data_IF_416609958297
#
_entry.id   IF_416609958297
#
_cell.length_a   1.000
_cell.length_b   1.000
_cell.length_c   1.000
_cell.angle_alpha   90.00
_cell.angle_beta   90.00
_cell.angle_gamma   90.00
#
_symmetry.space_group_name_H-M   'P 1'
#
loop_
_entity.id
_entity.type
_entity.pdbx_description
1 polymer ?
#
# COMPACT_ATOMS: atom_id res chain seq x y z
N UNK A 1 -5.06 52.98 -39.61
CA UNK A 1 -4.45 52.72 -39.91
C UNK A 1 -4.08 51.49 -39.81
N UNK A 2 -3.79 50.79 -41.15
CA UNK A 2 -3.28 49.33 -40.73
C UNK A 2 -2.22 49.16 -40.77
N UNK A 3 -2.19 47.94 -39.62
CA UNK A 3 -0.45 47.38 -39.38
C UNK A 3 -0.42 46.24 -39.09
N UNK A 4 0.26 45.12 -38.98
CA UNK A 4 0.73 43.81 -38.34
C UNK A 4 1.21 43.66 -37.07
N UNK A 5 0.40 42.70 -36.28
CA UNK A 5 0.85 42.85 -34.78
C UNK A 5 2.12 42.04 -34.77
N UNK A 6 3.11 42.83 -33.93
CA UNK A 6 4.55 42.16 -33.68
C UNK A 6 4.74 40.97 -33.01
N UNK A 7 3.58 40.56 -32.66
CA UNK A 7 3.25 38.97 -32.09
C UNK A 7 3.10 38.19 -33.03
N UNK A 8 1.52 38.31 -33.54
CA UNK A 8 0.61 37.24 -34.19
C UNK A 8 0.89 37.16 -35.80
N UNK A 9 1.58 38.35 -36.26
CA UNK A 9 1.44 39.15 -37.73
C UNK A 9 0.21 39.13 -38.52
N UNK A 10 -0.94 39.08 -37.91
CA UNK A 10 -2.16 39.51 -38.20
C UNK A 10 -2.50 40.83 -38.28
N UNK A 11 -3.13 41.33 -39.44
CA UNK A 11 -3.40 42.74 -39.83
C UNK A 11 -4.23 43.19 -38.65
N UNK A 12 -4.12 44.48 -38.34
CA UNK A 12 -5.50 44.70 -37.47
C UNK A 12 -5.36 46.48 -37.66
N UNK A 13 -6.57 46.77 -37.45
CA UNK A 13 -6.75 48.50 -37.59
C UNK A 13 -6.31 48.98 -36.00
N UNK A 14 -5.18 49.59 -36.19
CA UNK A 14 -4.95 50.76 -35.26
C UNK A 14 -5.15 51.62 -34.88
N UNK A 15 -5.71 51.94 -33.71
CA UNK A 15 -6.28 53.22 -33.14
C UNK A 15 -5.00 54.74 -32.74
N UNK A 16 -4.06 54.07 -32.53
CA UNK A 16 -3.13 54.50 -32.61
C UNK A 16 -1.66 54.94 -33.39
N UNK A 17 -0.77 55.31 -33.75
CA UNK A 17 0.30 55.77 -34.39
C UNK A 17 1.65 54.19 -33.66
N UNK A 18 1.40 54.11 -32.33
CA UNK A 18 2.62 53.89 -31.78
C UNK A 18 1.96 52.30 -31.31
N UNK A 19 0.69 51.50 -31.92
CA UNK A 19 -0.06 50.53 -31.14
C UNK A 19 1.24 49.21 -32.30
N UNK A 20 1.36 48.83 -31.66
CA UNK A 20 2.18 47.53 -32.02
C UNK A 20 1.70 46.09 -31.95
N UNK A 21 0.96 45.82 -30.90
CA UNK A 21 -0.24 44.23 -31.09
C UNK A 21 -1.61 44.73 -31.45
N UNK A 22 -2.57 43.40 -31.69
CA UNK A 22 -3.51 43.79 -32.09
C UNK A 22 -4.54 43.44 -31.01
N UNK A 23 -4.00 43.03 -30.16
CA UNK A 23 -4.91 42.56 -28.97
C UNK A 23 -4.44 43.23 -27.48
N UNK A 24 -4.45 43.03 -26.14
CA UNK A 24 -4.14 42.26 -24.93
C UNK A 24 -3.34 41.63 -24.51
N UNK A 25 -3.57 40.36 -24.87
CA UNK A 25 -3.32 39.15 -25.14
C UNK A 25 -1.90 38.91 -25.41
N UNK A 26 -1.83 39.64 -27.49
CA UNK A 26 -0.45 39.54 -28.13
C UNK A 26 0.28 40.66 -27.09
N UNK A 27 -0.18 41.68 -26.57
CA UNK A 27 1.20 42.71 -25.89
C UNK A 27 1.85 41.48 -24.81
N UNK A 28 1.18 41.04 -24.13
CA UNK A 28 1.10 40.54 -22.53
C UNK A 28 2.09 38.97 -23.21
N UNK A 29 1.65 38.44 -24.21
CA UNK A 29 2.41 37.35 -24.96
C UNK A 29 4.18 37.95 -25.35
N UNK A 30 4.00 39.41 -26.12
CA UNK A 30 5.24 39.62 -26.70
C UNK A 30 6.51 39.92 -25.47
N UNK A 31 5.70 40.60 -24.21
CA UNK A 31 6.19 40.67 -22.24
C UNK A 31 6.82 39.66 -22.27
N UNK A 32 6.19 38.58 -22.41
CA UNK A 32 6.52 37.45 -21.73
C UNK A 32 8.13 36.94 -21.55
N UNK A 33 8.69 36.92 -20.26
CA UNK A 33 10.01 36.76 -20.43
C UNK A 33 10.15 35.12 -21.54
N UNK A 34 10.90 35.56 -22.88
CA UNK A 34 11.39 34.08 -23.79
C UNK A 34 11.86 33.23 -22.43
N UNK A 35 11.34 31.84 -23.19
CA UNK A 35 11.96 30.84 -21.61
C UNK A 35 13.55 30.49 -22.63
N UNK A 36 14.24 30.83 -21.41
CA UNK A 36 15.75 31.13 -21.28
C UNK A 36 16.32 29.68 -22.16
N UNK A 37 16.66 29.79 -22.92
CA UNK A 37 17.41 28.25 -23.58
C UNK A 37 18.26 28.04 -22.61
N UNK A 38 17.87 26.87 -22.18
CA UNK A 38 18.87 26.20 -21.22
C UNK A 38 19.75 25.98 -22.21
N UNK A 39 20.93 26.21 -21.86
CA UNK A 39 22.15 25.73 -22.99
C UNK A 39 22.45 24.18 -23.07
N UNK A 40 22.22 23.69 -23.65
CA UNK A 40 21.69 21.83 -23.75
C UNK A 40 23.57 21.41 -24.11
N UNK A 41 24.39 22.14 -23.73
CA UNK A 41 26.05 21.40 -23.58
C UNK A 41 25.70 21.04 -22.63
N UNK A 42 25.46 21.24 -21.58
CA UNK A 42 26.27 20.63 -20.15
C UNK A 42 25.00 19.81 -18.96
N UNK A 43 24.02 19.45 -20.15
CA UNK A 43 23.30 18.54 -18.91
C UNK A 43 24.16 17.39 -18.96
N UNK A 44 25.04 17.07 -17.65
CA UNK A 44 25.80 15.60 -17.91
C UNK A 44 24.64 14.70 -17.54
N UNK A 45 24.57 13.62 -18.46
CA UNK A 45 23.34 12.57 -18.62
C UNK A 45 23.86 12.02 -17.50
N UNK A 46 22.33 12.08 -16.24
CA UNK A 46 22.70 11.21 -15.42
C UNK A 46 21.85 9.94 -15.68
N UNK A 47 23.44 9.27 -14.97
CA UNK A 47 23.70 7.99 -15.09
C UNK A 47 23.38 7.37 -14.04
N UNK A 48 22.29 6.66 -13.67
CA UNK A 48 21.29 6.16 -12.78
C UNK A 48 21.80 4.93 -12.60
N UNK A 49 22.40 4.12 -13.32
CA UNK A 49 22.84 2.77 -12.90
C UNK A 49 24.10 2.99 -11.67
N UNK A 50 25.17 4.14 -12.56
CA UNK A 50 26.71 4.53 -11.52
C UNK A 50 26.30 5.40 -10.53
N UNK A 51 25.21 6.00 -10.50
CA UNK A 51 24.72 6.89 -9.19
C UNK A 51 24.01 5.96 -8.09
N UNK A 52 23.40 4.56 -8.92
CA UNK A 52 22.88 4.00 -7.54
C UNK A 52 24.01 2.94 -7.11
N UNK A 53 25.23 2.62 -7.78
CA UNK A 53 25.70 1.48 -6.90
C UNK A 53 27.06 2.82 -6.34
N UNK A 54 27.07 4.13 -6.41
CA UNK A 54 27.68 5.17 -5.10
C UNK A 54 27.05 5.05 -4.11
N UNK A 55 25.37 5.20 -4.26
CA UNK A 55 24.54 5.48 -2.83
C UNK A 55 25.00 4.27 -2.08
N UNK A 56 24.41 3.28 -3.11
CA UNK A 56 25.02 1.45 -2.42
C UNK A 56 26.07 0.96 -1.14
N UNK A 57 27.46 1.63 -2.32
CA UNK A 57 28.54 1.34 -1.55
C UNK A 57 28.72 2.86 -0.51
N UNK A 58 28.00 3.71 -0.54
CA UNK A 58 27.67 4.57 0.89
C UNK A 58 27.05 4.12 1.85
N UNK A 59 26.53 2.77 1.64
CA UNK A 59 26.03 2.02 2.53
C UNK A 59 24.45 2.30 2.79
N UNK A 60 23.52 2.69 1.78
CA UNK A 60 22.36 2.57 1.68
C UNK A 60 21.93 1.06 1.32
N UNK A 61 20.94 0.58 1.68
CA UNK A 61 20.38 -0.81 1.49
C UNK A 61 19.49 -0.46 0.02
N UNK A 62 20.11 -1.25 -0.49
CA UNK A 62 18.94 -1.80 -1.76
C UNK A 62 17.58 -2.34 -1.32
N UNK A 63 16.38 -1.73 -1.33
CA UNK A 63 15.08 -2.55 -1.18
C UNK A 63 15.18 -4.03 -1.99
N UNK A 64 15.25 -5.02 -1.65
CA UNK A 64 14.53 -6.28 -2.14
C UNK A 64 13.22 -6.34 -1.75
N UNK A 65 12.99 -7.53 -3.04
CA UNK A 65 11.53 -7.25 -3.24
C UNK A 65 10.86 -9.05 -3.36
N UNK A 66 9.62 -9.22 -2.69
CA UNK A 66 9.09 -10.32 -2.81
C UNK A 66 7.64 -10.14 -4.28
N UNK A 67 7.80 -11.34 -5.20
CA UNK A 67 7.58 -11.25 -6.33
C UNK A 67 5.84 -12.02 -5.58
N UNK A 68 4.09 -11.46 -5.73
CA UNK A 68 3.35 -12.02 -5.18
C UNK A 68 3.02 -13.10 -5.81
N UNK A 69 3.24 -13.58 -6.93
CA UNK A 69 2.75 -14.89 -8.10
C UNK A 69 1.25 -13.92 -8.65
N UNK A 70 1.12 -12.68 -8.22
CA UNK A 70 -0.23 -12.18 -9.06
C UNK A 70 0.35 -10.96 -9.70
N UNK A 71 0.36 -11.43 -11.12
CA UNK A 71 0.96 -10.82 -12.38
C UNK A 71 0.57 -9.14 -12.11
N UNK A 72 -0.90 -8.97 -12.07
CA UNK A 72 -1.29 -7.69 -12.32
C UNK A 72 -1.41 -7.02 -10.78
N UNK A 73 -1.26 -7.39 -9.51
CA UNK A 73 -0.21 -6.93 -8.68
C UNK A 73 0.97 -6.52 -8.58
N UNK A 74 1.55 -7.43 -9.17
CA UNK A 74 3.30 -7.39 -8.74
C UNK A 74 3.48 -6.49 -10.14
N UNK A 75 2.61 -6.12 -11.06
CA UNK A 75 2.73 -5.00 -12.38
C UNK A 75 2.80 -3.29 -11.43
N UNK A 76 1.52 -3.78 -10.28
CA UNK A 76 1.73 -2.58 -9.37
C UNK A 76 2.54 -2.47 -8.51
N UNK A 77 2.78 -3.48 -8.08
CA UNK A 77 3.85 -3.69 -6.67
C UNK A 77 3.90 -4.95 -6.12
N UNK A 78 5.36 -5.24 -5.67
CA UNK A 78 5.75 -6.30 -4.88
C UNK A 78 5.40 -5.98 -3.55
N UNK A 79 6.18 -6.97 -2.66
CA UNK A 79 6.29 -6.59 -0.96
C UNK A 79 7.74 -6.49 -0.97
N UNK A 80 8.44 -5.23 -0.29
CA UNK A 80 9.17 -4.83 0.42
C UNK A 80 9.85 -5.86 1.72
N UNK A 81 11.17 -6.74 1.18
CA UNK A 81 11.92 -7.17 2.49
C UNK A 81 12.14 -6.40 3.05
N UNK A 82 12.08 -6.92 4.63
CA UNK A 82 13.29 -6.46 5.83
C UNK A 82 11.97 -5.26 6.36
N UNK A 83 11.11 -5.53 5.83
CA UNK A 83 9.81 -4.08 5.91
C UNK A 83 8.57 -4.35 6.46
N UNK A 84 8.21 -3.68 6.62
CA UNK A 84 6.65 -3.53 7.11
C UNK A 84 5.45 -2.76 6.07
N UNK A 85 4.56 -3.82 5.19
CA UNK A 85 3.65 -3.43 4.35
C UNK A 85 2.23 -3.71 5.39
N UNK A 86 1.10 -2.46 4.95
CA UNK A 86 0.05 -2.63 5.73
C UNK A 86 -0.94 -3.36 3.90
N UNK A 87 -2.17 -3.51 4.37
CA UNK A 87 -2.86 -4.22 3.28
C UNK A 87 -4.24 -3.70 4.18
N UNK A 88 -5.06 -2.74 3.86
CA UNK A 88 -6.23 -2.21 4.71
C UNK A 88 -7.61 -2.24 3.23
N UNK A 89 -8.73 -2.20 3.77
CA UNK A 89 -9.58 -1.93 3.27
C UNK A 89 -10.79 -2.46 4.18
N UNK A 90 -12.22 -2.02 3.26
CA UNK A 90 -13.44 -2.49 3.83
C UNK A 90 -13.42 -4.18 4.30
N UNK A 91 -14.50 -4.31 4.92
CA UNK A 91 -15.05 -6.05 5.42
C UNK A 91 -15.30 -6.40 4.20
N UNK A 92 -14.62 -7.61 3.76
CA UNK A 92 -15.45 -8.86 2.65
C UNK A 92 -14.66 -8.49 1.44
N UNK A 93 -13.78 -7.48 1.34
CA UNK A 93 -12.85 -6.61 0.03
C UNK A 93 -11.98 -7.50 -0.42
N UNK A 94 -11.72 -9.09 0.19
CA UNK A 94 -10.40 -9.96 -0.23
C UNK A 94 -9.47 -9.52 0.27
N UNK A 95 -8.91 -9.06 1.27
CA UNK A 95 -7.71 -8.76 2.26
C UNK A 95 -7.18 -10.36 2.48
N UNK A 96 -7.39 -11.31 3.58
CA UNK A 96 -7.27 -12.70 3.81
C UNK A 96 -7.08 -13.26 2.14
N UNK A 97 -8.02 -13.42 1.13
CA UNK A 97 -7.43 -13.99 0.19
C UNK A 97 -6.38 -13.33 -0.83
N UNK A 98 -6.17 -11.94 -0.65
CA UNK A 98 -4.63 -11.79 -1.39
C UNK A 98 -3.41 -12.24 -0.99
N UNK A 99 -3.69 -12.17 0.73
CA UNK A 99 -2.50 -12.67 1.52
C UNK A 99 -1.91 -14.11 1.26
N UNK A 100 -3.33 -15.07 1.10
CA UNK A 100 -3.35 -16.40 0.93
C UNK A 100 -2.89 -16.51 -0.64
N UNK A 101 -3.33 -16.03 -1.29
CA UNK A 101 -2.85 -16.50 -2.60
C UNK A 101 -1.39 -15.47 -3.07
N UNK A 102 -0.82 -14.52 -2.24
CA UNK A 102 0.85 -14.19 -2.33
C UNK A 102 1.58 -15.19 -1.77
N UNK A 103 1.00 -16.49 -0.61
CA UNK A 103 1.73 -16.99 -0.20
C UNK A 103 1.47 -18.43 -0.96
N UNK A 104 0.56 -18.86 -1.64
CA UNK A 104 0.54 -19.55 -3.16
C UNK A 104 1.59 -19.16 -3.91
N UNK A 105 1.66 -18.40 -4.19
CA UNK A 105 3.03 -17.64 -4.98
C UNK A 105 4.29 -18.18 -4.75
N UNK A 106 4.46 -18.17 -3.97
CA UNK A 106 6.31 -18.46 -2.67
C UNK A 106 6.29 -19.81 -2.68
N UNK A 107 5.56 -20.47 -2.88
CA UNK A 107 5.65 -22.29 -3.02
C UNK A 107 6.60 -22.52 -2.32
N UNK A 108 8.29 -22.59 -1.79
CA UNK A 108 9.10 -22.83 -1.64
C UNK A 108 9.69 -22.45 -0.68
N UNK A 109 9.10 -21.03 -0.21
CA UNK A 109 9.61 -20.44 0.78
C UNK A 109 8.34 -20.50 1.99
N UNK A 110 9.15 -20.24 3.48
CA UNK A 110 8.46 -20.61 4.46
C UNK A 110 7.65 -19.10 5.14
N UNK A 111 6.61 -19.21 5.73
CA UNK A 111 5.36 -18.12 5.16
C UNK A 111 4.50 -18.46 7.22
N UNK A 112 5.01 -17.88 7.87
CA UNK A 112 4.86 -17.52 9.26
C UNK A 112 3.32 -16.95 9.03
N UNK A 113 1.72 -16.93 9.35
CA UNK A 113 0.53 -17.11 8.95
C UNK A 113 0.48 -16.75 10.52
N UNK A 114 -0.82 -15.76 11.54
CA UNK A 114 -1.19 -15.30 12.57
C UNK A 114 -3.03 -14.86 11.78
N UNK A 115 -3.63 -16.53 12.31
CA UNK A 115 -5.17 -16.12 12.08
C UNK A 115 -5.67 -15.67 13.27
N UNK A 116 -5.76 -14.54 13.75
CA UNK A 116 -6.56 -13.79 14.78
C UNK A 116 -8.10 -13.92 14.82
N UNK A 117 -8.43 -14.27 13.38
CA UNK A 117 -9.76 -14.12 13.30
C UNK A 117 -10.77 -15.35 13.36
N UNK A 118 -9.92 -16.41 13.37
CA UNK A 118 -9.70 -18.01 13.35
C UNK A 118 -10.66 -18.22 11.58
N UNK A 119 -10.77 -18.03 10.89
CA UNK A 119 -11.18 -17.55 9.58
C UNK A 119 -10.81 -18.94 8.41
N UNK A 120 -9.74 -19.21 8.68
CA UNK A 120 -9.09 -19.83 7.91
C UNK A 120 -9.76 -21.41 7.36
N UNK A 121 -9.93 -21.82 6.37
CA UNK A 121 -11.10 -22.97 5.94
C UNK A 121 -10.22 -23.91 5.43
N UNK A 122 -9.58 -24.92 5.64
CA UNK A 122 -8.71 -25.89 5.28
C UNK A 122 -8.92 -26.45 3.74
N UNK A 123 -10.06 -26.15 3.24
CA UNK A 123 -10.61 -26.63 2.11
C UNK A 123 -9.76 -25.62 1.22
N UNK A 124 -9.86 -24.24 1.25
CA UNK A 124 -9.79 -23.26 0.27
C UNK A 124 -7.85 -23.20 0.51
N UNK A 125 -7.41 -23.88 1.75
CA UNK A 125 -5.71 -24.07 1.37
C UNK A 125 -5.32 -25.11 0.69
N UNK A 126 -6.49 -26.25 0.38
CA UNK A 126 -5.97 -27.10 -0.77
C UNK A 126 -6.41 -26.71 -1.68
N UNK A 127 -7.21 -26.32 -2.07
CA UNK A 127 -7.32 -25.20 -3.45
C UNK A 127 -6.65 -24.37 -3.90
N UNK A 128 -5.56 -24.02 -3.23
CA UNK A 128 -4.56 -22.29 -3.46
C UNK A 128 -3.30 -23.22 -3.60
N UNK A 129 -3.18 -24.55 -3.36
CA UNK A 129 -2.62 -25.48 -3.76
C UNK A 129 -0.92 -25.14 -2.38
N UNK A 130 -0.67 -24.45 -0.95
CA UNK A 130 -0.63 -24.21 -0.14
C UNK A 130 0.07 -25.78 0.44
N UNK A 131 1.43 -25.39 0.10
CA UNK A 131 2.34 -26.55 0.61
C UNK A 131 1.93 -26.54 2.40
N UNK A 132 1.81 -27.52 3.35
CA UNK A 132 1.37 -27.23 4.73
C UNK A 132 3.18 -27.44 5.39
N UNK A 133 4.24 -27.85 4.90
CA UNK A 133 5.64 -27.67 5.39
C UNK A 133 6.21 -26.33 5.22
N UNK A 134 5.52 -25.20 4.12
CA UNK A 134 5.74 -24.33 4.29
C UNK A 134 5.06 -22.89 4.87
N UNK A 135 3.74 -23.75 5.07
CA UNK A 135 2.60 -22.69 5.77
C UNK A 135 2.85 -23.20 7.51
N UNK A 136 3.09 -21.78 7.47
CA UNK A 136 3.59 -22.07 9.58
C UNK A 136 1.85 -21.14 10.31
N UNK A 137 0.88 -21.74 10.70
CA UNK A 137 -0.16 -21.73 11.09
C UNK A 137 -0.24 -20.97 12.51
N UNK A 138 -0.28 -19.81 12.90
CA UNK A 138 -0.61 -19.85 14.47
C UNK A 138 -1.98 -19.09 14.37
N UNK A 139 -2.79 -19.75 15.27
CA UNK A 139 -3.98 -19.42 15.37
C UNK A 139 -4.51 -20.12 17.29
N UNK A 140 -3.41 -20.27 18.10
CA UNK A 140 -3.31 -20.09 19.47
C UNK A 140 -4.02 -19.41 20.12
N UNK A 141 -3.78 -18.32 20.11
CA UNK A 141 -4.38 -16.66 21.01
C UNK A 141 -4.87 -15.90 20.11
N UNK A 142 -6.08 -15.16 20.51
CA UNK A 142 -6.97 -14.12 19.70
C UNK A 142 -5.81 -12.49 20.79
N UNK A 143 -5.46 -12.93 21.54
CA UNK A 143 -4.52 -11.86 22.26
C UNK A 143 -3.39 -11.03 21.89
N UNK A 144 -3.17 -9.93 21.66
CA UNK A 144 -2.50 -9.25 21.05
C UNK A 144 -0.95 -9.58 21.75
N UNK A 145 -0.64 -9.68 23.14
CA UNK A 145 0.22 -9.61 23.33
C UNK A 145 0.59 -11.20 23.35
N UNK A 146 0.65 -12.03 22.89
CA UNK A 146 0.73 -13.45 22.64
C UNK A 146 0.76 -13.30 21.20
N UNK A 147 0.06 -12.62 20.67
CA UNK A 147 0.91 -12.39 18.99
C UNK A 147 1.86 -11.59 18.81
N UNK A 148 2.21 -10.64 19.40
CA UNK A 148 3.32 -10.14 19.54
C UNK A 148 4.68 -10.68 20.20
N UNK A 149 4.45 -11.56 20.81
CA UNK A 149 5.81 -12.29 21.08
C UNK A 149 5.88 -13.72 19.90
N UNK A 150 4.79 -13.50 19.62
CA UNK A 150 4.84 -14.89 18.10
C UNK A 150 5.16 -14.30 16.99
N UNK A 151 4.88 -12.50 16.64
CA UNK A 151 5.93 -12.02 15.72
C UNK A 151 7.20 -12.14 15.89
N UNK A 152 7.45 -11.56 16.94
CA UNK A 152 8.60 -11.11 17.70
C UNK A 152 9.64 -12.70 17.17
N UNK A 153 9.46 -13.72 17.73
CA UNK A 153 10.13 -14.72 17.72
C UNK A 153 10.17 -15.46 16.20
N UNK A 154 9.06 -15.01 15.52
CA UNK A 154 9.20 -15.67 13.60
C UNK A 154 10.11 -14.39 13.35
N UNK A 155 10.12 -13.35 13.70
CA UNK A 155 10.97 -12.45 12.83
C UNK A 155 12.73 -12.57 13.53
N UNK A 156 13.11 -12.67 15.16
CA UNK A 156 14.03 -13.05 15.19
C UNK A 156 14.75 -14.44 14.47
N UNK A 157 14.09 -15.85 14.35
CA UNK A 157 14.52 -16.84 13.46
C UNK A 157 15.02 -17.10 12.62
N UNK A 158 14.66 -15.38 11.64
CA UNK A 158 15.02 -15.84 9.95
C UNK A 158 14.87 -16.71 9.27
N UNK A 159 13.89 -17.42 10.08
CA UNK A 159 13.74 -18.69 8.90
C UNK A 159 12.40 -18.38 7.88
N UNK A 160 11.37 -17.18 7.78
CA UNK A 160 10.48 -16.88 7.21
C UNK A 160 10.78 -15.67 6.34
N UNK A 161 9.85 -16.01 4.86
CA UNK A 161 10.03 -15.23 4.15
C UNK A 161 9.38 -13.85 4.13
N UNK A 162 8.17 -14.43 4.69
CA UNK A 162 7.09 -13.35 5.19
C UNK A 162 6.22 -13.69 6.38
N UNK A 163 5.79 -12.90 7.02
CA UNK A 163 4.92 -12.90 8.41
C UNK A 163 3.63 -12.13 7.62
N UNK A 164 2.69 -12.88 8.29
CA UNK A 164 1.49 -12.00 7.87
C UNK A 164 0.47 -12.44 9.20
N UNK A 165 0.39 -11.02 9.94
CA UNK A 165 -0.60 -10.80 10.82
C UNK A 165 -2.05 -10.15 10.15
N UNK A 166 -3.12 -11.21 10.38
CA UNK A 166 -4.72 -11.03 9.89
C UNK A 166 -5.32 -11.48 11.02
N UNK A 167 -6.16 -10.67 11.51
CA UNK A 167 -5.88 -8.92 11.72
C UNK A 167 -5.60 -8.50 12.52
N UNK A 168 -5.18 -7.12 12.15
CA UNK A 168 -4.64 -5.75 13.55
C UNK A 168 -6.81 -6.15 14.55
N UNK A 169 -7.24 -6.06 13.61
CA UNK A 169 -8.49 -5.91 14.46
C UNK A 169 -9.27 -6.39 14.97
N UNK A 170 -8.78 -7.96 14.58
CA UNK A 170 -9.54 -8.92 15.31
C UNK A 170 -8.95 -9.23 16.87
N UNK A 171 -7.86 -8.70 17.13
CA UNK A 171 -7.41 -9.13 18.35
C UNK A 171 -7.63 -8.26 19.47
N UNK A 172 -7.52 -8.76 20.29
CA UNK A 172 -7.93 -8.10 21.49
C UNK A 172 -7.11 -8.26 22.94
N UNK A 173 -6.33 -7.49 23.77
CA UNK A 173 -5.66 -7.22 24.95
C UNK A 173 -6.34 -7.62 26.06
N UNK A 174 -4.98 -8.40 26.73
CA UNK A 174 -5.41 -9.28 28.26
C UNK A 174 -6.67 -7.93 29.38
N UNK A 175 -5.78 -6.81 29.21
CA UNK A 175 -6.61 -5.53 29.84
C UNK A 175 -8.57 -5.58 29.85
N UNK A 176 -8.30 -5.67 28.16
CA UNK A 176 -9.72 -5.39 27.46
C UNK A 176 -10.86 -6.56 27.95
N UNK A 177 -10.15 -7.73 28.38
CA UNK A 177 -10.94 -8.79 28.27
C UNK A 177 -11.03 -8.88 29.97
N UNK A 178 -10.11 -8.44 30.78
CA UNK A 178 -9.86 -8.83 32.15
C UNK A 178 -10.56 -7.89 33.19
N UNK A 179 -10.78 -6.69 32.48
CA UNK A 179 -11.29 -5.35 32.61
C UNK A 179 -12.72 -5.52 32.50
N UNK A 180 -13.48 -4.51 33.64
CA UNK A 180 -15.06 -4.57 33.77
C UNK A 180 -15.44 -3.88 32.19
N UNK A 181 -16.71 -4.13 31.80
CA UNK A 181 -17.33 -4.12 30.39
C UNK A 181 -17.67 -2.36 30.41
N UNK A 182 -17.15 -1.75 31.17
CA UNK A 182 -17.30 -0.29 32.12
C UNK A 182 -15.84 0.41 31.47
N UNK A 183 -14.65 -0.27 31.57
CA UNK A 183 -13.32 0.05 31.33
C UNK A 183 -13.20 0.55 30.00
N UNK A 184 -12.81 2.20 30.16
CA UNK A 184 -12.42 2.73 28.49
C UNK A 184 -10.88 2.06 28.53
N UNK A 185 -10.52 0.99 28.03
CA UNK A 185 -8.95 1.04 27.59
C UNK A 185 -8.93 1.16 26.27
N UNK A 186 -9.03 2.52 25.94
CA UNK A 186 -8.64 3.40 24.62
C UNK A 186 -7.39 3.46 24.72
N UNK A 187 -6.70 2.61 23.65
CA UNK A 187 -5.16 3.26 22.93
C UNK A 187 -4.18 2.41 23.66
N UNK A 188 -5.04 0.87 24.12
CA UNK A 188 -3.85 -0.04 24.25
C UNK A 188 -3.11 -0.04 23.15
N UNK A 189 -4.00 -1.01 22.42
CA UNK A 189 -3.67 -1.65 21.07
C UNK A 189 -2.93 -0.67 20.36
N UNK A 190 -2.78 0.53 20.20
CA UNK A 190 -1.85 1.23 19.49
C UNK A 190 -0.53 1.94 20.40
N UNK A 191 -0.70 1.30 21.38
CA UNK A 191 0.70 1.13 22.67
C UNK A 191 1.60 0.07 22.01
N UNK A 192 0.81 -1.11 22.09
CA UNK A 192 1.50 -2.36 22.01
C UNK A 192 1.79 -2.38 20.59
N UNK A 193 0.99 -2.34 19.67
CA UNK A 193 1.29 -1.91 18.22
C UNK A 193 3.02 -1.28 18.06
N UNK A 194 3.01 -0.13 18.79
CA UNK A 194 4.34 0.78 18.29
C UNK A 194 5.11 0.14 19.09
N UNK A 195 4.91 -0.43 20.25
CA UNK A 195 6.16 -1.72 20.68
C UNK A 195 7.01 -2.29 20.12
N UNK A 196 5.73 -3.59 19.46
CA UNK A 196 6.23 -4.34 18.86
C UNK A 196 6.67 -3.88 17.52
N UNK A 197 6.45 -3.02 17.01
CA UNK A 197 7.05 -2.54 15.76
C UNK A 197 8.76 -2.14 15.91
N UNK A 198 8.92 -1.39 17.15
CA UNK A 198 10.28 -0.97 17.41
C UNK A 198 10.80 -2.52 17.96
N UNK A 199 10.27 -3.28 18.52
CA UNK A 199 11.13 -4.48 18.94
C UNK A 199 11.02 -5.11 17.51
N UNK A 200 10.30 -5.27 16.59
CA UNK A 200 10.79 -6.19 15.61
C UNK A 200 11.60 -5.73 14.35
N UNK A 201 11.54 -4.49 14.08
CA UNK A 201 11.68 -3.61 13.12
C UNK A 201 13.47 -4.13 12.71
N UNK A 202 14.55 -4.00 13.39
CA UNK A 202 15.68 -4.56 13.00
C UNK A 202 15.76 -5.71 12.55
N UNK A 203 15.01 -6.95 13.34
CA UNK A 203 15.28 -8.46 13.31
C UNK A 203 14.60 -8.43 11.72
N UNK A 204 13.59 -7.79 11.37
CA UNK A 204 12.93 -8.15 10.10
C UNK A 204 13.92 -7.55 9.22
N UNK A 205 14.71 -6.35 9.31
CA UNK A 205 15.92 -6.21 8.48
C UNK A 205 16.80 -6.53 8.19
N UNK A 206 17.13 -7.30 9.40
CA UNK A 206 18.94 -7.91 9.12
C UNK A 206 18.44 -9.61 8.45
N UNK A 207 17.08 -10.17 8.68
CA UNK A 207 16.98 -11.24 8.07
C UNK A 207 16.13 -11.18 6.85
N UNK A 208 15.65 -10.20 6.28
CA UNK A 208 15.36 -10.08 4.91
C UNK A 208 13.91 -10.05 5.10
N UNK A 209 13.05 -10.16 6.17
CA UNK A 209 12.22 -10.73 6.49
C UNK A 209 10.62 -9.98 6.14
N UNK A 210 9.43 -9.98 5.62
CA UNK A 210 8.54 -8.63 4.92
C UNK A 210 7.38 -9.38 6.22
N UNK A 211 7.12 -7.90 6.86
CA UNK A 211 6.27 -7.81 7.71
C UNK A 211 5.03 -7.65 7.16
N UNK A 212 3.53 -8.38 6.84
CA UNK A 212 2.51 -8.08 6.23
C UNK A 212 1.42 -7.91 7.11
N UNK A 213 0.63 -6.61 7.49
CA UNK A 213 -0.43 -6.48 8.26
C UNK A 213 -1.52 -6.34 7.68
N UNK A 214 -2.17 -6.64 7.85
CA UNK A 214 -3.57 -6.66 7.57
C UNK A 214 -4.57 -5.81 8.16
N UNK A 215 -5.29 -4.57 7.88
CA UNK A 215 -6.34 -4.11 8.52
C UNK A 215 -7.49 -3.69 8.48
N UNK A 216 -8.91 -3.37 9.01
CA UNK A 216 -10.00 -3.33 8.50
C UNK A 216 -10.14 -1.65 8.53
N UNK A 217 -10.51 -1.28 7.56
CA UNK A 217 -11.12 0.15 7.46
C UNK A 217 -12.25 0.55 8.45
N UNK A 218 -12.38 1.46 8.89
CA UNK A 218 -13.58 2.10 9.59
C UNK A 218 -13.90 3.61 9.74
N UNK A 219 -15.22 3.71 9.39
CA UNK A 219 -15.37 4.80 8.93
C UNK A 219 -15.87 5.68 10.25
N UNK A 220 -15.51 7.13 10.28
CA UNK A 220 -16.32 7.99 12.23
C UNK A 220 -18.08 8.50 11.67
N UNK A 221 -18.35 7.63 12.78
CA UNK A 221 -19.61 8.34 12.41
C UNK A 221 -19.95 9.83 12.93
N UNK A 222 -20.94 10.43 11.96
CA UNK A 222 -21.36 11.72 12.42
C UNK A 222 -20.49 13.06 11.93
N UNK A 223 -19.68 12.91 10.88
CA UNK A 223 -18.86 13.57 10.28
C UNK A 223 -19.96 14.42 8.55
N UNK A 224 -19.73 15.16 8.15
CA UNK A 224 -19.73 15.80 6.53
C UNK A 224 -19.09 15.11 5.21
N UNK A 225 -17.61 14.44 6.09
CA UNK A 225 -16.47 14.03 5.27
C UNK A 225 -16.18 12.70 6.34
N UNK A 226 -16.47 11.08 6.11
CA UNK A 226 -16.30 10.41 7.40
C UNK A 226 -14.54 10.11 7.01
N UNK A 227 -13.97 10.36 7.95
CA UNK A 227 -12.61 9.75 7.87
C UNK A 227 -12.60 8.44 8.25
N UNK A 228 -11.57 7.77 7.16
CA UNK A 228 -11.33 6.55 6.97
C UNK A 228 -10.28 6.48 8.45
N UNK A 229 -10.48 5.64 9.09
CA UNK A 229 -9.61 5.25 10.03
C UNK A 229 -9.54 3.34 10.49
N UNK A 230 -7.82 2.75 10.67
CA UNK A 230 -7.64 1.72 11.18
C UNK A 230 -7.49 0.94 12.49
N UNK A 231 -7.83 0.26 12.94
CA UNK A 231 -7.35 -0.30 14.41
C UNK A 231 -6.18 -0.12 14.80
N UNK A 232 -5.31 -0.01 15.78
CA UNK A 232 -4.11 0.41 16.29
C UNK A 232 -3.38 1.50 15.75
N UNK A 233 -4.51 2.43 15.86
CA UNK A 233 -4.00 3.72 15.84
C UNK A 233 -2.63 4.51 14.74
N UNK A 234 -1.62 5.28 15.01
CA UNK A 234 -0.91 6.30 13.96
C UNK A 234 0.15 5.15 14.00
N UNK A 235 0.39 3.88 14.96
CA UNK A 235 1.94 3.36 14.88
C UNK A 235 2.52 2.68 13.59
N UNK A 236 1.01 1.90 12.67
CA UNK A 236 1.35 1.13 11.85
C UNK A 236 1.43 1.68 10.50
N UNK A 237 0.68 2.84 10.26
CA UNK A 237 0.85 3.75 9.02
C UNK A 237 2.11 4.45 9.24
N UNK A 238 2.47 5.05 10.11
CA UNK A 238 3.93 5.96 10.40
C UNK A 238 5.18 4.87 9.92
N UNK A 239 4.97 3.44 10.49
CA UNK A 239 6.49 2.73 10.43
C UNK A 239 5.99 1.90 8.85
N UNK A 240 4.97 1.36 8.43
CA UNK A 240 4.83 0.83 7.15
C UNK A 240 5.58 1.55 6.28
N UNK A 241 6.31 1.42 5.59
CA UNK A 241 6.91 1.21 4.17
C UNK A 241 6.23 1.11 3.05
N UNK A 242 4.90 0.45 2.95
CA UNK A 242 4.34 0.29 1.84
C UNK A 242 2.81 0.25 2.56
N UNK A 243 1.61 0.96 1.81
CA UNK A 243 0.47 0.47 2.22
C UNK A 243 -0.32 0.56 0.81
N UNK A 244 -1.66 -0.66 1.34
CA UNK A 244 -2.00 -0.71 0.01
C UNK A 244 -3.60 -0.52 0.73
N UNK A 245 -4.21 -0.08 -0.12
CA UNK A 245 -5.52 -0.57 -0.14
C UNK A 245 -6.48 -0.98 -0.93
N UNK A 246 -7.11 -1.77 0.00
CA UNK A 246 -8.04 -2.26 -1.34
C UNK A 246 -9.80 -1.91 -1.46
N UNK A 247 -10.14 -2.12 -2.86
CA UNK A 247 -11.64 -1.24 -2.92
C UNK A 247 -12.36 -2.55 -3.84
N UNK A 248 -13.42 -3.22 -3.04
CA UNK A 248 -14.36 -3.70 -4.17
C UNK A 248 -15.57 -2.13 -5.18
N UNK A 249 -15.18 -2.88 -6.75
CA UNK A 249 -15.77 -1.43 -7.36
C UNK A 249 -17.52 -2.86 -7.94
N UNK A 250 -18.45 -1.73 -7.84
CA UNK A 250 -19.88 -2.51 -7.60
C UNK A 250 -20.02 -2.75 -8.67
N UNK A 251 -19.59 -2.32 -10.09
CA UNK A 251 -19.61 -2.68 -11.45
C UNK A 251 -19.17 -3.72 -12.03
N UNK A 252 -18.27 -4.47 -11.10
CA UNK A 252 -17.91 -5.44 -11.92
C UNK A 252 -17.50 -6.60 -10.60
N UNK A 253 -18.73 -7.58 -10.54
CA UNK A 253 -19.13 -8.46 -9.92
C UNK A 253 -19.18 -9.54 -11.31
N UNK A 254 -18.73 -10.88 -11.76
CA UNK A 254 -19.05 -11.66 -12.42
C UNK A 254 -20.40 -12.31 -12.06
N UNK A 255 -21.42 -12.69 -12.90
CA UNK A 255 -22.36 -14.04 -12.29
C UNK A 255 -22.25 -15.16 -12.28
N UNK A 256 -22.41 -15.97 -11.38
CA UNK A 256 -22.29 -17.54 -11.12
C UNK A 256 -22.76 -18.12 -12.87
N UNK A 257 -21.53 -18.66 -13.11
CA UNK A 257 -21.73 -19.71 -14.28
C UNK A 257 -22.62 -20.50 -14.21
N UNK A 258 -23.12 -21.03 -13.36
CA UNK A 258 -24.00 -22.80 -13.13
C UNK A 258 -25.53 -22.27 -13.72
N UNK A 259 -25.71 -23.13 -14.35
CA UNK A 259 -27.12 -23.35 -14.66
C UNK A 259 -28.15 -23.11 -13.97
N UNK A 260 -28.71 -22.11 -13.46
CA UNK A 260 -30.14 -21.81 -12.47
C UNK A 260 -30.00 -21.55 -11.21
N UNK A 261 -28.66 -20.24 -11.35
CA UNK A 261 -28.20 -19.44 -10.46
C UNK A 261 -29.18 -18.12 -10.36
N UNK A 262 -29.59 -18.19 -9.17
CA UNK A 262 -30.45 -16.92 -8.98
C UNK A 262 -30.35 -15.73 -9.37
N UNK A 263 -30.93 -14.66 -10.06
CA UNK A 263 -30.38 -13.27 -10.72
C UNK A 263 -29.11 -12.57 -10.14
N UNK A 264 -28.77 -12.66 -8.81
CA UNK A 264 -27.86 -12.12 -7.87
C UNK A 264 -26.72 -12.87 -7.29
N UNK A 265 -26.53 -13.99 -7.94
CA UNK A 265 -25.94 -14.62 -7.54
C UNK A 265 -24.64 -14.51 -7.61
N UNK A 266 -23.08 -13.82 -7.43
CA UNK A 266 -21.94 -13.73 -7.69
C UNK A 266 -20.80 -14.51 -7.52
N UNK A 267 -20.22 -15.49 -8.15
CA UNK A 267 -18.71 -16.26 -8.10
C UNK A 267 -17.62 -15.30 -7.46
N UNK A 268 -17.45 -14.11 -7.69
CA UNK A 268 -16.75 -13.32 -7.26
C UNK A 268 -16.67 -11.86 -7.36
N UNK A 269 -15.42 -10.77 -7.24
CA UNK A 269 -15.66 -9.66 -8.23
C UNK A 269 -14.22 -9.11 -8.15
N UNK A 270 -14.32 -7.66 -8.59
CA UNK A 270 -12.98 -7.09 -9.16
C UNK A 270 -12.64 -6.25 -7.74
N UNK A 271 -11.31 -6.21 -7.62
CA UNK A 271 -11.16 -5.86 -6.18
C UNK A 271 -9.60 -5.00 -7.15
N UNK A 272 -10.09 -3.59 -6.71
CA UNK A 272 -9.14 -2.12 -7.34
C UNK A 272 -7.93 -2.29 -5.85
N UNK A 273 -6.82 -2.57 -6.08
CA UNK A 273 -5.74 -2.10 -5.07
C UNK A 273 -4.89 -0.90 -5.68
N UNK A 274 -4.77 0.20 -4.53
CA UNK A 274 -4.17 1.24 -4.66
C UNK A 274 -3.22 1.36 -3.99
N UNK A 275 -1.67 2.01 -4.07
CA UNK A 275 -0.96 2.35 -3.38
C UNK A 275 -1.27 3.38 -2.59
N UNK A 276 -1.83 3.84 -1.21
CA UNK A 276 -1.92 4.80 -0.68
C UNK A 276 -0.80 5.74 0.03
N UNK A 277 0.67 4.58 0.69
CA UNK A 277 1.92 5.24 0.98
C UNK A 277 2.75 4.35 0.39
N UNK A 278 3.95 5.23 0.17
CA UNK A 278 5.17 4.18 -0.27
C UNK A 278 6.25 5.16 0.06
N UNK A 279 7.33 4.49 0.44
CA UNK A 279 8.83 4.74 1.03
C UNK A 279 9.62 3.84 0.22
N UNK A 280 9.03 3.24 -0.66
CA UNK A 280 10.30 2.31 -1.60
C UNK A 280 9.85 2.67 -2.97
N UNK A 281 8.32 2.71 -3.08
CA UNK A 281 7.91 3.00 -5.06
C UNK A 281 7.87 4.11 -4.83
N UNK A 282 6.91 4.90 -6.31
CA UNK A 282 5.86 5.95 -6.52
C UNK A 282 4.85 5.41 -5.76
N UNK A 283 4.01 6.44 -4.91
CA UNK A 283 2.98 6.26 -4.63
C UNK A 283 1.93 6.66 -5.19
N UNK A 284 0.35 6.66 -4.71
CA UNK A 284 -0.72 6.55 -5.69
C UNK A 284 -0.74 6.24 -6.95
N UNK A 285 -0.40 4.74 -7.08
CA UNK A 285 -0.33 3.71 -8.28
C UNK A 285 -2.30 3.01 -8.30
N UNK A 286 -2.52 2.67 -8.70
CA UNK A 286 -3.78 1.51 -9.49
C UNK A 286 -3.67 0.45 -10.39
#
# INVERSE_FOLDING_TARGET
MRKNCENCGKEFNAKRATAKYCSTNCRVKASAPKPKVVDEHKAKVYDREKNLQKFIKMGLPQVNWITTGIPDFDALTMIPRGRITQIQGAFGVGKTTLCLNMIAGLRDKKVFYIDSEASLNPELLVDLELEPENFHLYNASAYFEDIAEAIKSAAQSGQYEMIIFDSLAACTTRAETEGAVTDRNIGQKAFFMHKLIHMVQMDLKNNDTALVIVNQERETIGGYHPDIYTPGGKAVPYAASLMIRLKTTKSRRFPAAKQGAKKHMYEGHYVEAEIIKSKVNQPWRK
#
